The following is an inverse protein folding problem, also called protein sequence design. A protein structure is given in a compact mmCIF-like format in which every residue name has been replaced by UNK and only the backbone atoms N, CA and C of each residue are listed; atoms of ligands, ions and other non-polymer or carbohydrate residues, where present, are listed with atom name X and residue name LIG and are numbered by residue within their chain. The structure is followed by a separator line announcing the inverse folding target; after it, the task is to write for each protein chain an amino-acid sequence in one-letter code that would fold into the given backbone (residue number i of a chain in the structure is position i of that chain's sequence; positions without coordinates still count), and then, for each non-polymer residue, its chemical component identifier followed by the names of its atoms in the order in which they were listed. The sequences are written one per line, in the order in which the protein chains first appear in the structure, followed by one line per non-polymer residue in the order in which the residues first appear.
data_IF_588496661921
#
_entry.id   IF_588496661921
#
_cell.length_a   1.000
_cell.length_b   1.000
_cell.length_c   1.000
_cell.angle_alpha   90.00
_cell.angle_beta   90.00
_cell.angle_gamma   90.00
#
_symmetry.space_group_name_H-M   'P 1'
#
loop_
_entity.id
_entity.type
_entity.pdbx_description
1 polymer ?
#
# COMPACT_ATOMS: atom_id res chain seq x y z
N UNK A 1 10.54 14.26 -20.15
CA UNK A 1 10.88 12.73 -19.89
C UNK A 1 11.83 13.11 -18.34
N UNK A 2 10.31 12.48 -17.68
CA UNK A 2 10.58 12.25 -16.27
C UNK A 2 12.30 11.47 -15.90
N UNK A 3 13.37 11.85 -15.69
CA UNK A 3 14.68 11.11 -15.61
C UNK A 3 14.22 10.97 -13.85
N UNK A 4 13.56 9.59 -14.13
CA UNK A 4 13.49 9.09 -12.39
C UNK A 4 14.40 8.04 -12.21
N UNK A 5 15.62 8.80 -11.25
CA UNK A 5 16.39 8.98 -11.11
C UNK A 5 16.23 7.18 -9.87
N UNK A 6 17.04 5.71 -10.42
CA UNK A 6 17.39 4.81 -9.52
C UNK A 6 18.09 5.11 -8.12
N UNK A 7 17.64 4.32 -7.42
CA UNK A 7 18.63 4.53 -6.00
C UNK A 7 17.95 3.33 -5.04
N UNK A 8 19.38 2.60 -5.04
CA UNK A 8 19.42 1.09 -4.32
C UNK A 8 19.07 1.57 -2.87
N UNK A 9 18.98 0.69 -1.97
CA UNK A 9 18.30 0.56 -0.76
C UNK A 9 18.43 -0.79 -0.47
N UNK A 10 18.28 -1.13 1.13
CA UNK A 10 19.20 -2.24 2.10
C UNK A 10 20.35 -2.80 1.92
N UNK A 11 20.66 -3.79 2.49
CA UNK A 11 22.01 -4.41 2.73
C UNK A 11 22.37 -4.74 2.12
N UNK A 12 21.61 -5.79 0.85
CA UNK A 12 21.77 -6.42 -0.10
C UNK A 12 22.35 -5.76 -1.81
N UNK A 13 22.04 -4.64 -1.50
CA UNK A 13 22.69 -3.50 -2.89
C UNK A 13 24.02 -3.44 -2.32
N UNK A 14 24.71 -3.94 -1.81
CA UNK A 14 26.11 -3.74 -1.90
C UNK A 14 26.82 -4.70 -2.26
N UNK A 15 25.69 -5.77 -2.82
CA UNK A 15 26.29 -6.97 -4.00
C UNK A 15 26.89 -6.31 -5.39
N UNK A 16 27.91 -6.42 -5.76
CA UNK A 16 28.75 -5.58 -6.90
C UNK A 16 27.12 -6.00 -8.42
N UNK A 17 27.64 -7.42 -7.78
CA UNK A 17 26.13 -8.23 -9.07
C UNK A 17 24.84 -7.56 -9.23
N UNK A 18 24.04 -7.31 -7.77
CA UNK A 18 22.73 -6.61 -8.09
C UNK A 18 23.22 -5.34 -8.74
N UNK A 19 24.28 -4.76 -8.58
CA UNK A 19 24.48 -3.07 -9.28
C UNK A 19 24.05 -3.14 -10.41
N UNK A 20 24.91 -4.22 -10.95
CA UNK A 20 25.38 -4.55 -12.43
C UNK A 20 24.31 -5.06 -12.71
N UNK A 21 23.63 -5.74 -12.73
CA UNK A 21 22.27 -6.54 -13.18
C UNK A 21 21.27 -5.04 -13.19
N UNK A 22 20.98 -4.20 -12.03
CA UNK A 22 19.83 -3.71 -11.91
C UNK A 22 20.35 -1.95 -13.47
N UNK A 23 21.78 -2.34 -13.36
CA UNK A 23 22.53 -1.16 -14.01
C UNK A 23 22.06 -1.72 -15.54
N UNK A 24 22.14 -2.71 -15.99
CA UNK A 24 21.88 -3.52 -17.24
C UNK A 24 20.42 -3.51 -17.72
N UNK A 25 19.92 -3.98 -16.45
CA UNK A 25 18.18 -3.87 -16.94
C UNK A 25 17.52 -2.74 -16.97
N UNK A 26 18.07 -1.43 -16.36
CA UNK A 26 17.02 -0.07 -16.31
C UNK A 26 18.13 0.79 -17.75
N UNK A 27 19.50 0.49 -17.65
CA UNK A 27 20.16 1.23 -18.85
C UNK A 27 21.12 2.18 -18.29
N UNK A 28 20.74 2.60 -17.08
CA UNK A 28 20.88 3.62 -15.96
C UNK A 28 22.11 2.99 -14.32
N UNK A 29 22.95 4.20 -14.66
CA UNK A 29 23.70 3.81 -13.34
C UNK A 29 22.85 3.89 -12.03
N UNK A 30 22.47 2.81 -11.24
CA UNK A 30 21.87 3.28 -9.75
C UNK A 30 22.90 4.24 -8.41
N UNK A 31 21.98 5.66 -8.12
CA UNK A 31 22.67 6.07 -6.91
C UNK A 31 23.12 5.35 -5.50
N UNK A 32 24.17 5.17 -5.27
CA UNK A 32 24.84 4.40 -4.44
C UNK A 32 25.28 5.16 -3.42
N UNK A 33 25.26 6.62 -3.33
CA UNK A 33 25.82 7.68 -2.15
C UNK A 33 25.28 7.31 -1.04
N UNK A 34 24.25 7.32 -0.97
CA UNK A 34 23.16 7.01 0.37
C UNK A 34 23.49 5.62 1.01
N UNK A 35 23.77 6.00 2.64
CA UNK A 35 23.94 4.41 3.21
C UNK A 35 22.73 3.46 2.86
N UNK A 36 22.81 1.95 2.25
CA UNK A 36 21.68 1.99 2.32
C UNK A 36 20.87 1.14 3.32
N UNK A 37 21.52 1.26 4.49
CA UNK A 37 21.28 0.48 5.80
C UNK A 37 20.32 1.30 6.43
N UNK A 38 20.59 2.70 6.22
CA UNK A 38 20.41 3.74 7.21
C UNK A 38 19.23 4.47 6.42
N UNK A 39 19.11 4.92 4.93
CA UNK A 39 18.50 5.78 4.09
C UNK A 39 16.64 5.54 4.52
N UNK A 40 16.28 4.69 4.84
CA UNK A 40 14.92 4.49 4.91
C UNK A 40 14.42 5.09 6.51
N UNK A 41 14.83 4.81 7.67
CA UNK A 41 15.37 5.29 8.54
C UNK A 41 15.21 7.02 8.87
N UNK A 42 16.31 7.11 7.82
CA UNK A 42 16.27 9.08 7.82
C UNK A 42 14.89 9.51 7.01
N UNK A 43 14.56 8.50 5.93
CA UNK A 43 13.47 9.10 5.03
C UNK A 43 11.83 8.76 6.16
N UNK A 44 12.56 8.20 6.76
CA UNK A 44 11.07 7.38 7.77
C UNK A 44 11.11 8.97 9.15
N UNK A 45 12.27 9.48 9.48
CA UNK A 45 12.57 10.37 10.44
C UNK A 45 11.87 11.81 9.04
N UNK A 46 12.01 12.40 8.42
CA UNK A 46 11.92 13.46 7.26
C UNK A 46 10.50 13.18 7.51
N UNK A 47 9.54 11.95 7.40
CA UNK A 47 8.06 11.70 6.71
C UNK A 47 7.24 12.11 8.54
N UNK A 48 8.49 11.90 9.70
CA UNK A 48 7.84 11.77 11.40
C UNK A 48 7.67 13.38 11.44
N UNK A 49 8.65 14.18 11.18
CA UNK A 49 9.00 15.98 11.39
C UNK A 49 7.55 16.36 10.24
N UNK A 50 7.54 16.33 9.15
CA UNK A 50 6.46 16.90 8.28
C UNK A 50 5.11 16.41 8.94
N UNK A 51 5.03 14.86 8.68
CA UNK A 51 3.67 15.01 9.77
C UNK A 51 3.20 15.55 11.55
N UNK A 52 4.54 15.99 12.00
CA UNK A 52 4.21 16.61 13.20
C UNK A 52 4.54 18.25 12.75
N UNK A 53 4.11 18.56 11.79
CA UNK A 53 4.17 20.08 11.37
C UNK A 53 5.52 20.45 11.37
N UNK A 54 6.37 20.29 11.25
CA UNK A 54 7.80 20.70 11.03
C UNK A 54 8.05 21.50 9.51
N UNK A 55 8.76 20.47 8.58
CA UNK A 55 8.77 20.78 7.22
C UNK A 55 7.41 20.32 6.61
N UNK A 56 7.05 21.70 5.76
CA UNK A 56 6.14 21.31 4.30
C UNK A 56 6.65 21.12 3.26
N UNK A 57 7.44 21.48 2.85
CA UNK A 57 8.33 21.92 1.25
C UNK A 57 8.16 20.45 0.59
N UNK A 58 8.11 19.06 1.17
CA UNK A 58 8.11 18.21 0.95
C UNK A 58 6.60 17.00 0.99
N UNK A 59 6.14 16.40 0.12
CA UNK A 59 4.81 16.14 -0.22
C UNK A 59 5.39 14.38 -0.59
N UNK A 60 4.87 13.25 0.61
CA UNK A 60 4.95 12.05 -0.12
C UNK A 60 3.83 11.56 -0.04
N UNK A 61 3.31 11.22 -1.11
CA UNK A 61 2.14 10.46 -1.50
C UNK A 61 2.43 8.56 -1.31
N UNK A 62 1.88 8.02 -0.74
CA UNK A 62 1.24 6.81 -0.48
C UNK A 62 0.43 6.01 -1.31
N UNK A 63 0.79 5.04 -1.25
CA UNK A 63 -1.13 4.22 -2.32
C UNK A 63 -1.01 2.78 -1.32
N UNK A 64 -2.16 2.53 -1.30
CA UNK A 64 -2.40 1.26 -0.53
C UNK A 64 -1.48 0.38 -1.61
N UNK A 65 -1.14 -0.74 -1.10
CA UNK A 65 -0.52 -2.41 -1.65
C UNK A 65 -1.57 -2.95 -2.61
N UNK A 66 -2.79 -3.03 -2.04
CA UNK A 66 -3.67 -4.03 -2.17
C UNK A 66 -5.05 -3.41 -1.67
N UNK A 67 -5.59 -3.93 -2.97
CA UNK A 67 -7.38 -3.40 -2.38
C UNK A 67 -8.02 -3.93 -1.36
N UNK A 68 -9.15 -2.83 -0.50
CA UNK A 68 -9.36 -3.09 0.51
C UNK A 68 -10.82 -3.22 0.36
N UNK A 69 -11.75 -4.09 0.65
CA UNK A 69 -12.86 -4.25 0.31
C UNK A 69 -13.77 -4.93 1.22
N UNK A 70 -15.06 -5.71 1.09
CA UNK A 70 -15.73 -6.05 2.43
C UNK A 70 -16.45 -7.63 1.81
N UNK A 71 -16.76 -8.79 2.36
CA UNK A 71 -17.26 -9.53 2.11
C UNK A 71 -18.91 -9.39 2.27
N UNK A 72 -19.43 -9.89 0.85
CA UNK A 72 -20.45 -9.44 0.59
C UNK A 72 -21.70 -11.09 0.16
N UNK A 73 -22.89 -11.07 0.21
CA UNK A 73 -23.63 -12.26 -0.24
C UNK A 73 -22.82 -13.16 -1.36
N UNK A 74 -22.73 -14.50 -0.99
CA UNK A 74 -21.97 -15.22 -1.69
C UNK A 74 -20.54 -15.27 -1.70
N UNK A 75 -19.93 -14.93 -0.61
CA UNK A 75 -18.74 -14.84 -0.73
C UNK A 75 -17.77 -14.23 -1.43
N UNK A 76 -18.36 -13.41 -2.14
CA UNK A 76 -17.24 -12.60 -3.16
C UNK A 76 -16.94 -11.25 -1.78
N UNK A 77 -15.83 -10.77 -2.71
CA UNK A 77 -15.26 -9.75 -2.02
C UNK A 77 -15.88 -8.37 -2.83
N UNK A 78 -16.69 -7.68 -2.05
CA UNK A 78 -16.20 -6.40 -3.18
C UNK A 78 -15.29 -5.26 -3.01
N UNK A 79 -14.65 -4.42 -3.49
CA UNK A 79 -13.83 -3.85 -3.58
C UNK A 79 -14.28 -2.14 -3.63
N UNK A 80 -13.87 -1.76 -2.54
CA UNK A 80 -14.02 -0.55 -1.80
C UNK A 80 -13.03 1.06 -2.47
N UNK A 81 -11.84 0.09 -1.62
CA UNK A 81 -10.61 1.00 -2.27
C UNK A 81 -9.53 0.25 -3.24
N UNK A 82 -9.16 0.33 -4.37
CA UNK A 82 -8.73 0.10 -5.17
C UNK A 82 -7.05 -0.13 -4.78
N UNK A 83 -6.41 -1.14 -5.04
CA UNK A 83 -4.86 -1.24 -4.86
C UNK A 83 -4.85 0.31 -5.56
N UNK A 84 -3.52 0.54 -5.38
CA UNK A 84 -2.89 2.17 -5.80
C UNK A 84 -3.74 3.58 -5.58
N UNK A 85 -4.75 3.10 -5.02
CA UNK A 85 -5.46 4.33 -4.52
C UNK A 85 -4.18 5.51 -3.64
N UNK A 86 -4.20 6.38 -3.58
CA UNK A 86 -3.33 7.36 -2.88
C UNK A 86 -4.15 7.56 -1.19
N UNK A 87 -2.99 7.34 -0.20
CA UNK A 87 -3.80 7.50 1.19
C UNK A 87 -3.52 8.76 1.45
N UNK A 88 -3.80 9.59 2.10
CA UNK A 88 -5.54 9.05 3.01
C UNK A 88 -6.14 8.59 1.88
N UNK A 89 -7.23 7.74 2.21
CA UNK A 89 -8.41 7.52 1.48
C UNK A 89 -9.66 6.85 1.93
N UNK A 90 -10.49 7.49 1.41
CA UNK A 90 -11.60 6.86 2.07
C UNK A 90 -13.24 6.64 1.22
N UNK A 91 -13.78 5.25 1.24
CA UNK A 91 -14.80 4.94 0.37
C UNK A 91 -15.98 4.74 1.61
N UNK A 92 -17.17 4.84 0.90
CA UNK A 92 -18.22 4.89 1.56
C UNK A 92 -19.43 4.20 0.39
N UNK A 93 -19.88 3.03 0.26
CA UNK A 93 -20.95 2.45 -0.35
C UNK A 93 -22.52 1.64 0.20
N UNK A 94 -23.14 1.83 -0.11
CA UNK A 94 -24.36 1.38 0.48
C UNK A 94 -24.49 -0.19 0.37
N UNK A 95 -25.42 -0.66 1.00
CA UNK A 95 -25.64 -2.24 0.69
C UNK A 95 -26.88 -2.15 1.39
N UNK A 96 -27.52 -3.63 0.83
CA UNK A 96 -28.76 -4.04 1.45
C UNK A 96 -28.53 -5.04 2.28
N UNK A 97 -29.92 -5.36 3.49
CA UNK A 97 -29.66 -6.39 3.82
C UNK A 97 -30.74 -7.48 3.25
N UNK A 98 -29.94 -8.90 3.66
CA UNK A 98 -30.08 -10.22 2.18
C UNK A 98 -31.74 -10.79 2.86
N UNK A 99 -32.49 -10.32 3.97
CA UNK A 99 -33.55 -11.35 4.45
C UNK A 99 -34.15 -9.55 4.80
N UNK A 100 -35.73 -9.68 5.12
CA UNK A 100 -36.57 -8.54 5.72
C UNK A 100 -36.63 -8.90 6.83
N UNK A 101 -36.38 -7.89 7.61
CA UNK A 101 -36.23 -7.90 9.15
C UNK A 101 -34.92 -8.22 9.74
N UNK A 102 -34.16 -8.09 8.87
CA UNK A 102 -32.68 -8.38 9.71
C UNK A 102 -32.61 -7.40 10.45
N UNK A 103 -31.95 -7.72 11.54
CA UNK A 103 -31.66 -6.88 12.83
C UNK A 103 -30.28 -6.90 13.31
N UNK A 104 -29.26 -7.69 12.39
CA UNK A 104 -27.89 -7.30 12.50
C UNK A 104 -26.97 -7.75 11.28
N UNK A 105 -25.85 -7.66 10.94
CA UNK A 105 -25.27 -7.68 9.98
C UNK A 105 -23.84 -7.90 10.12
N UNK A 106 -22.89 -9.17 10.25
CA UNK A 106 -21.67 -8.83 9.90
C UNK A 106 -20.72 -8.60 9.01
N UNK A 107 -19.69 -7.56 9.19
CA UNK A 107 -19.29 -6.79 7.96
C UNK A 107 -17.78 -7.57 7.89
N UNK A 108 -17.15 -8.33 7.82
CA UNK A 108 -15.50 -8.66 6.70
C UNK A 108 -15.36 -7.68 6.34
N UNK A 109 -14.00 -7.03 6.75
CA UNK A 109 -13.09 -6.28 6.55
C UNK A 109 -12.06 -7.07 5.60
N UNK A 110 -11.69 -7.17 4.32
CA UNK A 110 -10.96 -8.01 3.49
C UNK A 110 -9.72 -6.86 2.82
N UNK A 111 -8.49 -7.79 2.55
CA UNK A 111 -7.45 -6.76 1.74
C UNK A 111 -6.60 -8.21 1.10
N UNK A 112 -7.04 -7.81 -0.74
CA UNK A 112 -6.14 -8.65 -1.41
C UNK A 112 -7.21 -8.20 -2.93
N UNK A 113 -6.66 -9.38 -4.16
CA UNK A 113 -7.43 -9.06 -5.07
C UNK A 113 -8.04 -10.42 -5.61
N UNK A 114 -8.03 -11.16 -4.86
CA UNK A 114 -9.28 -12.01 -5.14
C UNK A 114 -10.83 -12.38 -5.41
N UNK A 115 -11.09 -12.66 -5.81
CA UNK A 115 -12.71 -12.45 -5.90
C UNK A 115 -13.63 -13.05 -4.80
N UNK A 116 -13.02 -14.49 -4.37
CA UNK A 116 -14.03 -14.98 -3.10
C UNK A 116 -12.86 -14.18 -1.68
N UNK A 117 -14.04 -13.80 -1.03
CA UNK A 117 -13.76 -13.50 0.21
C UNK A 117 -12.64 -14.33 1.09
N UNK A 118 -12.80 -15.78 0.79
CA UNK A 118 -11.85 -16.31 1.53
C UNK A 118 -10.42 -16.41 0.75
N UNK A 119 -10.10 -16.32 -0.15
CA UNK A 119 -9.05 -16.35 -0.68
C UNK A 119 -8.01 -14.53 -0.92
N UNK A 120 -9.08 -13.84 -0.14
CA UNK A 120 -8.33 -12.70 0.84
C UNK A 120 -7.86 -12.84 2.01
N UNK A 121 -6.81 -12.02 2.31
CA UNK A 121 -6.66 -11.60 3.76
C UNK A 121 -7.96 -10.83 4.71
N UNK A 122 -8.46 -11.71 5.65
CA UNK A 122 -9.35 -11.06 6.94
C UNK A 122 -8.41 -9.86 7.54
N UNK A 123 -8.43 -9.12 7.53
CA UNK A 123 -7.97 -7.79 8.16
C UNK A 123 -9.01 -7.05 8.98
N UNK A 124 -10.48 -7.41 9.38
CA UNK A 124 -11.07 -6.81 10.33
C UNK A 124 -12.42 -7.76 10.40
N UNK A 125 -13.34 -7.15 11.64
CA UNK A 125 -14.52 -7.74 11.31
C UNK A 125 -15.08 -6.52 12.00
N UNK A 126 -16.96 -6.00 12.15
CA UNK A 126 -17.68 -5.13 12.81
C UNK A 126 -18.81 -6.09 12.47
N UNK A 127 -19.73 -6.00 14.03
CA UNK A 127 -20.69 -6.38 13.79
C UNK A 127 -21.67 -5.33 13.96
N UNK A 128 -23.02 -5.06 12.92
CA UNK A 128 -23.94 -3.76 13.44
C UNK A 128 -25.12 -4.50 13.32
#
# INVERSE_FOLDING_TARGET
MCSSDLVLVGGSTRMPLVRRRVQELFGKQPHCHLNPDEVVALGAAVQADILSGGTTDMLLLDVTPLSLGIETMGGVMSSLIRRNTTIPASAKEMFTTYVDGQTGVDIHILQGERELAKDNRKIGRAHV
#
